data_IF_617194322234
#
_entry.id   IF_617194322234
#
_cell.length_a   1.000
_cell.length_b   1.000
_cell.length_c   1.000
_cell.angle_alpha   90.00
_cell.angle_beta   90.00
_cell.angle_gamma   90.00
#
_symmetry.space_group_name_H-M   'P 1'
#
loop_
_entity.id
_entity.type
_entity.pdbx_description
1 polymer ?
#
# COMPACT_ATOMS: atom_id res chain seq x y z
N UNK A 1 -34.97 16.54 16.89
CA UNK A 1 -34.81 14.84 16.61
C UNK A 1 -33.66 14.17 16.22
N UNK A 2 -32.62 14.44 16.06
CA UNK A 2 -31.27 14.16 15.78
C UNK A 2 -31.30 12.41 15.89
N UNK A 3 -31.13 11.79 14.23
CA UNK A 3 -31.21 10.49 14.65
C UNK A 3 -29.74 10.16 14.79
N UNK A 4 -29.40 9.39 15.60
CA UNK A 4 -28.02 8.93 15.87
C UNK A 4 -28.09 7.76 15.06
N UNK A 5 -26.98 7.91 14.43
CA UNK A 5 -26.68 6.52 13.23
C UNK A 5 -25.74 5.68 13.83
N UNK A 6 -26.32 4.76 14.20
CA UNK A 6 -25.75 3.50 14.31
C UNK A 6 -25.30 2.51 13.54
N UNK A 7 -23.58 2.37 13.47
CA UNK A 7 -22.90 1.90 12.43
C UNK A 7 -22.75 0.95 12.99
N UNK A 8 -23.25 -0.45 12.53
CA UNK A 8 -23.11 -1.51 12.79
C UNK A 8 -22.24 -2.32 11.90
N UNK A 9 -20.54 -2.68 12.10
CA UNK A 9 -20.29 -3.42 11.03
C UNK A 9 -19.81 -4.85 11.54
N UNK A 10 -20.23 -5.53 10.55
CA UNK A 10 -20.51 -6.79 10.54
C UNK A 10 -19.59 -7.67 10.14
N UNK A 11 -18.64 -7.97 10.80
CA UNK A 11 -17.40 -8.79 10.85
C UNK A 11 -16.67 -8.68 11.87
N UNK A 12 -16.20 -9.27 12.92
CA UNK A 12 -15.13 -9.61 13.93
C UNK A 12 -15.93 -8.41 14.86
N UNK A 13 -16.26 -8.61 16.22
CA UNK A 13 -16.80 -8.15 17.04
C UNK A 13 -15.20 -6.78 17.54
N UNK A 14 -15.28 -5.99 17.25
CA UNK A 14 -14.22 -4.76 17.50
C UNK A 14 -14.38 -4.11 18.80
N UNK A 15 -12.99 -3.97 19.71
CA UNK A 15 -13.16 -3.26 21.24
C UNK A 15 -12.42 -1.55 20.36
N UNK A 16 -12.54 -0.83 21.01
CA UNK A 16 -12.07 0.19 20.87
C UNK A 16 -10.39 0.29 21.39
N UNK A 17 -9.53 0.29 20.32
CA UNK A 17 -8.32 0.61 20.94
C UNK A 17 -8.19 1.60 22.16
N UNK A 18 -6.92 1.13 22.68
CA UNK A 18 -6.09 2.62 23.52
C UNK A 18 -5.71 3.12 22.88
N UNK A 19 -4.64 4.25 23.49
CA UNK A 19 -4.44 5.22 22.97
C UNK A 19 -3.44 4.62 22.38
N UNK A 20 -2.45 4.14 23.24
CA UNK A 20 -0.42 3.71 23.19
C UNK A 20 -1.09 2.52 21.44
N UNK A 21 -2.46 1.72 21.64
CA UNK A 21 -2.15 0.82 20.89
C UNK A 21 -2.76 1.84 19.43
N UNK A 22 -3.63 2.59 19.45
CA UNK A 22 -3.73 3.59 18.27
C UNK A 22 -2.18 4.04 17.84
N UNK A 23 -1.75 4.99 18.41
CA UNK A 23 -0.25 6.05 18.33
C UNK A 23 0.63 4.52 17.72
N UNK A 24 0.68 3.03 17.88
CA UNK A 24 1.69 2.42 17.25
C UNK A 24 0.81 1.60 16.01
N UNK A 25 -0.66 1.87 16.11
CA UNK A 25 -0.78 1.36 14.71
C UNK A 25 -0.95 2.37 13.57
N UNK A 26 -1.06 4.12 13.87
CA UNK A 26 -0.68 5.18 13.23
C UNK A 26 0.74 5.26 12.75
N UNK A 27 2.06 5.19 13.94
CA UNK A 27 2.95 4.83 13.64
C UNK A 27 3.65 3.80 12.23
N UNK A 28 3.07 2.51 12.38
CA UNK A 28 3.46 1.49 11.78
C UNK A 28 2.40 2.16 10.05
N UNK A 29 1.45 2.10 10.13
CA UNK A 29 1.26 3.11 8.77
C UNK A 29 1.79 4.35 7.95
N UNK A 30 2.33 4.95 8.76
CA UNK A 30 3.27 5.83 8.63
C UNK A 30 4.64 5.88 8.10
N UNK A 31 5.15 4.94 8.50
CA UNK A 31 6.07 4.12 8.22
C UNK A 31 5.71 2.97 6.59
N UNK A 32 5.12 2.32 6.77
CA UNK A 32 4.60 1.65 5.55
C UNK A 32 4.47 2.73 4.70
N UNK A 33 3.58 3.89 4.67
CA UNK A 33 3.34 5.19 3.44
C UNK A 33 4.51 5.23 2.93
N UNK A 34 5.63 5.83 3.97
CA UNK A 34 7.03 6.37 3.93
C UNK A 34 7.85 5.29 3.01
N UNK A 35 7.72 3.75 3.45
CA UNK A 35 8.59 2.78 2.83
C UNK A 35 7.60 2.76 1.14
N UNK A 36 6.43 3.05 1.09
CA UNK A 36 5.82 2.53 -0.43
C UNK A 36 6.22 3.96 -1.65
N UNK A 37 6.60 5.41 -0.34
CA UNK A 37 6.20 6.71 -1.66
C UNK A 37 7.73 6.19 -1.88
N UNK A 38 9.12 5.94 -1.38
CA UNK A 38 10.59 5.23 -1.80
C UNK A 38 10.72 4.49 -2.57
N UNK A 39 9.28 3.24 -2.49
CA UNK A 39 9.86 2.43 -3.34
C UNK A 39 9.37 2.53 -5.00
N UNK A 40 8.22 3.72 -4.56
CA UNK A 40 7.31 3.87 -5.90
C UNK A 40 8.62 5.15 -6.51
N UNK A 41 9.42 6.14 -5.62
CA UNK A 41 10.50 6.67 -6.56
C UNK A 41 11.53 5.63 -6.59
N UNK A 42 12.23 4.90 -6.30
CA UNK A 42 13.23 4.01 -6.94
C UNK A 42 12.85 3.21 -8.00
N UNK A 43 11.65 3.12 -8.69
CA UNK A 43 11.22 2.58 -9.39
C UNK A 43 11.16 3.84 -10.84
N UNK A 44 10.94 4.64 -10.85
CA UNK A 44 10.91 6.05 -11.46
C UNK A 44 12.32 6.22 -11.53
N UNK A 45 13.17 6.11 -10.39
CA UNK A 45 15.06 6.46 -10.74
C UNK A 45 15.56 4.99 -11.90
N UNK A 46 15.17 4.25 -11.19
CA UNK A 46 15.33 2.38 -12.27
C UNK A 46 15.31 2.96 -14.08
N UNK A 47 13.90 3.53 -14.03
CA UNK A 47 13.51 3.53 -15.68
C UNK A 47 14.17 4.59 -16.09
N UNK A 48 14.58 6.04 -15.10
CA UNK A 48 15.42 7.21 -15.62
C UNK A 48 16.74 6.68 -16.43
N UNK A 49 17.63 5.74 -15.38
CA UNK A 49 18.66 5.18 -15.61
C UNK A 49 18.44 4.36 -16.75
N UNK A 50 17.51 3.29 -16.98
CA UNK A 50 17.62 2.43 -18.12
C UNK A 50 18.09 3.12 -19.01
N UNK A 51 17.07 4.19 -19.35
CA UNK A 51 17.01 5.02 -20.78
C UNK A 51 18.18 6.17 -20.48
N UNK A 52 18.71 6.31 -19.95
CA UNK A 52 19.52 7.49 -19.74
C UNK A 52 19.04 8.78 -20.36
N UNK A 53 17.89 8.91 -19.74
CA UNK A 53 17.44 10.22 -20.19
C UNK A 53 17.75 11.26 -19.16
N UNK A 54 18.50 12.95 -19.80
CA UNK A 54 18.45 14.14 -18.81
C UNK A 54 17.27 14.12 -17.66
N UNK A 55 17.40 14.10 -16.45
CA UNK A 55 16.71 13.92 -15.25
C UNK A 55 15.50 14.97 -15.62
N UNK A 56 15.32 16.03 -16.41
CA UNK A 56 14.42 16.52 -16.71
C UNK A 56 13.07 16.05 -17.88
N UNK A 57 13.77 15.35 -18.57
CA UNK A 57 12.49 14.38 -19.67
C UNK A 57 12.19 13.14 -19.19
N UNK A 58 12.98 12.57 -18.22
CA UNK A 58 12.72 11.34 -17.71
C UNK A 58 11.79 11.37 -16.48
N UNK A 59 11.39 12.76 -15.70
CA UNK A 59 10.93 13.11 -14.74
C UNK A 59 9.27 13.48 -15.87
N UNK A 60 9.16 14.15 -16.47
CA UNK A 60 8.14 14.67 -17.62
C UNK A 60 7.82 13.87 -17.85
N UNK A 61 8.24 12.16 -18.41
CA UNK A 61 7.69 11.05 -19.06
C UNK A 61 6.79 10.23 -17.66
N UNK A 62 7.28 10.68 -16.71
CA UNK A 62 7.44 9.39 -15.30
C UNK A 62 6.00 10.36 -14.15
N UNK A 63 6.44 11.53 -14.25
CA UNK A 63 5.79 12.48 -13.21
C UNK A 63 4.27 11.82 -12.83
N UNK A 64 3.30 12.00 -14.18
CA UNK A 64 1.73 11.46 -13.97
C UNK A 64 1.42 10.00 -13.59
N UNK A 65 2.75 8.94 -13.84
CA UNK A 65 2.01 7.78 -13.49
C UNK A 65 2.22 7.09 -12.76
N UNK A 66 0.97 6.31 -12.65
CA UNK A 66 0.83 5.48 -11.26
C UNK A 66 1.79 4.16 -11.74
N UNK A 67 2.27 3.53 -10.18
CA UNK A 67 3.10 2.36 -10.47
C UNK A 67 2.99 1.65 -10.65
N UNK A 68 1.77 1.15 -11.29
CA UNK A 68 1.67 0.13 -12.79
C UNK A 68 1.64 0.20 -14.08
N UNK A 69 1.46 1.88 -14.26
CA UNK A 69 1.98 2.43 -15.33
C UNK A 69 4.29 2.43 -15.76
N UNK A 70 4.26 2.50 -14.64
CA UNK A 70 5.50 2.80 -14.39
C UNK A 70 5.69 1.38 -14.41
N UNK A 71 5.96 0.31 -13.79
CA UNK A 71 6.17 -1.10 -13.88
C UNK A 71 5.55 -1.95 -15.60
N UNK A 72 4.85 -1.40 -15.85
CA UNK A 72 4.59 -1.53 -17.19
C UNK A 72 5.80 -0.97 -18.26
N UNK A 73 5.89 0.39 -18.09
CA UNK A 73 6.61 1.15 -18.78
C UNK A 73 8.20 0.20 -18.93
N UNK A 74 8.85 -0.18 -17.66
CA UNK A 74 9.96 -0.93 -17.22
C UNK A 74 9.82 -1.86 -18.10
N UNK A 75 8.98 -2.66 -18.30
CA UNK A 75 9.30 -3.80 -18.72
C UNK A 75 9.14 -3.91 -20.50
N UNK A 76 8.48 -2.54 -20.63
CA UNK A 76 8.80 -2.49 -22.21
C UNK A 76 9.76 -1.49 -22.57
N UNK A 77 10.32 -0.83 -22.18
CA UNK A 77 12.11 -0.50 -21.78
C UNK A 77 12.73 -1.18 -21.70
N UNK A 78 12.65 -2.53 -21.37
CA UNK A 78 13.93 -3.42 -21.32
C UNK A 78 13.60 -4.67 -22.28
N UNK A 79 12.37 -4.41 -22.80
CA UNK A 79 12.18 -5.38 -24.33
C UNK A 79 13.74 -4.98 -25.21
N UNK A 80 14.14 -3.58 -25.30
CA UNK A 80 15.29 -3.09 -25.92
C UNK A 80 16.81 -3.05 -25.11
N UNK A 81 16.62 -2.52 -23.96
CA UNK A 81 18.05 -2.48 -23.66
C UNK A 81 18.11 -3.91 -22.99
N UNK A 82 17.84 -4.77 -22.37
CA UNK A 82 17.92 -6.01 -21.63
C UNK A 82 18.73 -5.82 -20.50
N UNK A 83 18.32 -4.88 -20.04
CA UNK A 83 19.04 -4.94 -18.53
C UNK A 83 18.64 -5.53 -17.41
N UNK A 84 19.52 -6.85 -17.15
CA UNK A 84 19.28 -7.67 -16.55
C UNK A 84 17.60 -8.34 -15.75
N UNK A 85 17.33 -8.76 -17.17
CA UNK A 85 15.54 -9.39 -16.82
C UNK A 85 14.68 -10.04 -16.37
N UNK A 86 16.02 -10.75 -16.33
CA UNK A 86 15.36 -11.62 -15.12
C UNK A 86 15.05 -11.28 -13.91
N UNK A 87 16.33 -10.30 -13.37
CA UNK A 87 15.89 -9.60 -11.80
C UNK A 87 14.24 -9.31 -11.65
N UNK A 88 14.38 -7.92 -13.40
CA UNK A 88 13.68 -7.01 -13.51
C UNK A 88 12.55 -7.41 -13.24
N UNK A 89 12.25 -8.90 -14.27
CA UNK A 89 10.63 -9.81 -14.04
C UNK A 89 10.34 -9.94 -12.81
N UNK A 90 11.11 -10.49 -11.74
CA UNK A 90 10.78 -10.86 -10.60
C UNK A 90 10.81 -9.71 -9.56
N UNK A 91 11.40 -8.73 -9.41
CA UNK A 91 10.85 -7.47 -9.15
C UNK A 91 9.39 -7.02 -9.26
N UNK A 92 9.18 -7.09 -10.76
CA UNK A 92 8.03 -6.51 -11.33
C UNK A 92 6.68 -7.22 -10.21
N UNK A 93 7.37 -8.75 -10.24
CA UNK A 93 6.11 -9.85 -9.75
C UNK A 93 6.31 -9.43 -8.02
N UNK A 94 6.68 -8.77 -7.78
CA UNK A 94 7.45 -8.26 -5.87
C UNK A 94 6.81 -7.64 -6.09
N UNK A 95 6.58 -6.23 -6.62
CA UNK A 95 6.26 -4.91 -6.25
C UNK A 95 4.40 -5.09 -6.48
N UNK A 96 3.94 -5.96 -7.80
CA UNK A 96 3.07 -6.26 -8.15
C UNK A 96 1.59 -7.08 -6.92
N UNK A 97 2.60 -7.93 -6.32
CA UNK A 97 2.05 -8.53 -4.94
C UNK A 97 1.72 -7.83 -4.03
N UNK A 98 2.65 -6.86 -3.44
CA UNK A 98 2.14 -6.13 -2.57
C UNK A 98 1.41 -4.70 -2.43
N UNK A 99 1.03 -4.48 -4.35
CA UNK A 99 0.61 -2.91 -4.46
C UNK A 99 -1.27 -3.24 -4.24
N UNK A 100 -1.78 -4.15 -4.01
CA UNK A 100 -2.82 -4.08 -3.63
C UNK A 100 -3.47 -3.75 -2.05
N UNK A 101 -2.31 -4.32 -1.30
CA UNK A 101 -2.23 -3.90 0.39
C UNK A 101 -2.05 -2.35 0.79
N UNK A 102 -0.89 -2.16 -0.18
CA UNK A 102 -0.88 -0.65 -0.72
C UNK A 102 -1.92 0.16 -0.71
N UNK A 103 -2.76 -0.43 -2.04
CA UNK A 103 -3.58 0.39 -2.18
C UNK A 103 -5.25 0.61 -1.02
N UNK A 104 -5.26 -0.55 -0.33
CA UNK A 104 -5.93 -0.70 0.81
C UNK A 104 -5.70 0.19 1.89
N UNK A 105 -4.28 -0.04 2.38
CA UNK A 105 -3.79 0.68 3.45
C UNK A 105 -3.35 2.17 3.31
N UNK A 106 -3.02 2.65 2.44
CA UNK A 106 -2.75 4.26 1.91
C UNK A 106 -3.91 4.64 1.36
N UNK A 107 -4.57 4.10 0.27
CA UNK A 107 -5.90 5.20 -0.01
C UNK A 107 -7.04 4.67 0.30
N UNK A 108 -7.05 3.37 1.47
CA UNK A 108 -8.19 3.15 1.24
C UNK A 108 -8.98 3.69 2.85
N UNK A 109 -10.23 3.47 3.48
CA UNK A 109 -10.66 3.76 4.98
C UNK A 109 -10.49 2.80 5.86
N UNK A 110 -9.80 3.22 6.60
CA UNK A 110 -9.52 1.82 7.34
C UNK A 110 -9.66 2.48 9.02
N UNK A 111 -9.73 1.75 10.30
CA UNK A 111 -9.95 2.02 11.39
C UNK A 111 -8.95 1.15 12.15
N UNK A 112 -8.44 1.74 13.35
CA UNK A 112 -7.59 0.53 14.10
C UNK A 112 -8.02 -0.06 15.16
N UNK A 113 -8.21 -0.73 16.06
CA UNK A 113 -9.32 -1.60 17.06
C UNK A 113 -8.63 -2.97 17.46
N UNK A 114 -9.20 -3.54 18.50
CA UNK A 114 -9.01 -4.24 18.75
C UNK A 114 -9.90 -5.44 18.73
N UNK A 115 -9.04 -6.74 18.35
CA UNK A 115 -10.19 -8.29 17.95
C UNK A 115 -10.91 -8.26 19.22
N UNK A 116 -12.17 -8.57 19.29
CA UNK A 116 -12.56 -8.76 20.77
C UNK A 116 -12.95 -10.14 20.96
N UNK A 117 -12.05 -11.30 20.44
CA UNK A 117 -11.67 -12.32 20.84
C UNK A 117 -10.25 -12.46 21.22
N UNK A 118 -9.31 -12.53 20.51
CA UNK A 118 -8.29 -12.03 20.98
C UNK A 118 -7.22 -11.12 21.85
N UNK A 119 -7.91 -10.39 21.93
CA UNK A 119 -7.87 -8.60 22.27
C UNK A 119 -6.74 -8.28 21.71
N UNK A 120 -6.08 -8.77 19.96
CA UNK A 120 -5.24 -8.03 19.97
C UNK A 120 -5.46 -6.93 18.73
N UNK A 121 -4.37 -6.26 18.22
CA UNK A 121 -4.39 -4.99 17.80
C UNK A 121 -4.82 -5.19 16.13
N UNK A 122 -5.31 -4.64 15.65
CA UNK A 122 -6.09 -4.92 14.06
C UNK A 122 -6.39 -3.33 13.31
N UNK A 123 -5.91 -3.67 12.23
CA UNK A 123 -6.19 -2.17 11.37
C UNK A 123 -6.98 -2.87 10.44
N UNK A 124 -8.64 -2.27 9.98
CA UNK A 124 -9.90 -3.10 9.68
C UNK A 124 -9.46 -2.22 8.13
N UNK A 125 -9.76 -2.49 7.31
CA UNK A 125 -9.92 -1.97 6.00
C UNK A 125 -11.48 -2.09 5.40
N UNK A 126 -11.64 -0.82 5.04
CA UNK A 126 -13.24 -0.50 4.47
C UNK A 126 -13.60 -0.14 2.99
N UNK A 127 -14.60 -0.59 2.72
CA UNK A 127 -14.72 0.03 1.11
C UNK A 127 -15.13 1.52 1.62
N UNK A 128 -14.58 2.33 0.19
CA UNK A 128 -15.38 3.79 0.68
C UNK A 128 -17.06 3.96 0.03
N UNK A 129 -17.20 2.70 -0.69
CA UNK A 129 -18.56 3.11 -0.67
C UNK A 129 -19.27 2.52 0.27
N UNK A 130 -20.19 3.49 1.00
CA UNK A 130 -21.33 3.10 1.58
C UNK A 130 -22.52 2.71 1.01
N UNK A 131 -22.92 1.37 1.79
CA UNK A 131 -23.78 0.56 1.59
C UNK A 131 -25.18 0.98 2.18
N UNK A 132 -26.72 1.05 1.79
CA UNK A 132 -27.46 1.36 2.53
C UNK A 132 -28.48 -0.53 2.95
N UNK A 133 -28.47 -0.70 4.13
CA UNK A 133 -29.37 -1.87 4.36
C UNK A 133 -30.41 -1.61 4.98
N UNK A 134 -31.27 -2.25 4.54
CA UNK A 134 -32.82 -2.59 5.06
C UNK A 134 -33.15 -3.57 5.97
N UNK A 135 -33.35 -3.66 6.92
CA UNK A 135 -33.88 -4.85 7.08
C UNK A 135 -35.66 -4.79 7.84
N UNK A 136 -35.91 -5.65 8.10
CA UNK A 136 -37.81 -5.51 8.40
C UNK A 136 -37.84 -4.91 10.01
N UNK A 137 -36.77 -4.50 10.33
CA UNK A 137 -36.94 -4.12 11.66
C UNK A 137 -35.93 -2.22 12.17
N UNK A 138 -35.05 -2.37 11.02
CA UNK A 138 -34.51 -0.81 10.72
C UNK A 138 -34.03 -0.96 9.40
N UNK A 139 -33.29 0.37 8.97
CA UNK A 139 -32.43 0.99 8.20
C UNK A 139 -31.26 2.07 8.70
N UNK A 140 -30.42 1.44 8.25
CA UNK A 140 -29.15 1.42 8.31
C UNK A 140 -27.90 1.61 7.60
N UNK A 141 -26.95 2.63 7.37
CA UNK A 141 -25.78 2.59 6.26
C UNK A 141 -24.65 1.82 7.15
N UNK A 142 -23.97 1.11 6.46
CA UNK A 142 -22.43 0.52 6.55
C UNK A 142 -21.46 0.91 5.61
N UNK A 143 -19.98 0.63 6.04
CA UNK A 143 -19.14 0.36 5.42
C UNK A 143 -18.97 -1.10 5.01
N UNK A 144 -18.69 -1.46 4.06
CA UNK A 144 -18.53 -3.17 3.91
C UNK A 144 -17.12 -3.31 4.12
N UNK A 145 -16.20 -4.00 5.38
CA UNK A 145 -15.17 -4.54 5.30
C UNK A 145 -14.56 -5.36 4.04
N UNK A 146 -13.33 -4.87 3.52
CA UNK A 146 -12.69 -5.17 2.91
C UNK A 146 -11.63 -6.88 2.95
N UNK A 147 -10.75 -6.21 4.23
CA UNK A 147 -9.84 -6.68 4.82
C UNK A 147 -8.82 -6.76 6.17
N UNK A 148 -9.04 -7.62 6.92
CA UNK A 148 -8.06 -7.16 8.08
C UNK A 148 -6.50 -7.00 8.12
N UNK A 149 -5.82 -6.22 9.03
CA UNK A 149 -4.49 -6.89 9.17
C UNK A 149 -4.08 -6.46 10.48
N UNK A 150 -3.83 -7.89 10.99
CA UNK A 150 -3.15 -7.77 12.80
C UNK A 150 -1.44 -7.08 12.11
N UNK A 151 -1.33 -5.87 13.34
CA UNK A 151 0.24 -5.49 13.63
C UNK A 151 1.28 -6.22 13.00
N UNK A 152 1.14 -8.05 13.29
CA UNK A 152 2.45 -8.56 12.43
C UNK A 152 2.08 -8.52 11.17
N UNK A 153 0.99 -8.58 10.50
CA UNK A 153 1.03 -8.40 8.82
C UNK A 153 1.16 -7.17 9.05
N UNK A 154 1.15 -6.09 9.50
CA UNK A 154 1.96 -5.03 8.63
C UNK A 154 3.54 -4.93 8.87
N UNK A 155 3.71 -5.14 9.60
CA UNK A 155 5.68 -5.17 10.15
C UNK A 155 5.87 -6.20 8.96
N UNK A 156 5.25 -7.54 8.72
CA UNK A 156 5.66 -8.17 7.59
C UNK A 156 5.60 -7.36 5.79
N UNK A 157 4.51 -6.79 6.06
CA UNK A 157 4.34 -5.68 4.61
C UNK A 157 5.33 -4.53 4.70
N UNK A 158 6.05 -4.07 6.01
CA UNK A 158 7.05 -2.87 5.58
C UNK A 158 8.18 -3.83 5.75
N UNK A 159 8.77 -4.66 6.06
CA UNK A 159 9.90 -5.55 5.85
C UNK A 159 9.75 -6.12 4.42
N UNK A 160 9.03 -6.53 3.84
CA UNK A 160 8.81 -6.65 2.39
C UNK A 160 8.89 -5.58 1.51
N UNK A 161 8.37 -4.74 1.86
CA UNK A 161 8.49 -3.41 1.15
C UNK A 161 10.18 -3.05 1.29
N UNK A 162 10.59 -2.83 1.98
CA UNK A 162 12.11 -2.37 2.31
C UNK A 162 13.14 -3.45 1.68
N UNK A 163 12.61 -4.93 1.41
CA UNK A 163 13.53 -5.58 1.00
C UNK A 163 13.61 -5.36 -0.54
N UNK A 164 12.62 -5.47 -0.81
CA UNK A 164 12.04 -4.67 -2.48
C UNK A 164 13.15 -3.26 -2.69
N UNK A 165 13.05 -2.21 -1.61
CA UNK A 165 13.24 -1.09 -1.94
C UNK A 165 14.72 -1.31 -1.87
N UNK A 166 15.40 -2.13 -1.09
CA UNK A 166 16.87 -2.47 -0.95
C UNK A 166 17.39 -3.00 -2.28
N UNK A 167 16.97 -4.36 -3.03
CA UNK A 167 16.75 -4.47 -4.00
C UNK A 167 17.10 -3.70 -5.37
N UNK A 168 15.71 -2.50 -5.63
CA UNK A 168 15.77 -1.55 -6.15
C UNK A 168 17.03 -0.81 -5.98
N UNK A 169 17.72 0.11 -5.32
CA UNK A 169 18.73 0.59 -4.74
C UNK A 169 19.86 -0.65 -4.80
N UNK A 170 20.37 -1.57 -4.85
CA UNK A 170 21.28 -2.68 -5.45
C UNK A 170 21.07 -2.24 -7.19
N UNK A 171 20.40 -2.13 -7.56
CA UNK A 171 20.71 -2.10 -8.92
C UNK A 171 20.71 -0.63 -9.31
N UNK A 172 20.19 0.26 -8.73
CA UNK A 172 20.65 1.82 -9.18
C UNK A 172 21.85 2.13 -9.09
N UNK A 173 22.42 1.84 -7.78
CA UNK A 173 24.05 1.86 -6.87
C UNK A 173 24.93 1.98 -8.10
N UNK A 174 25.37 1.29 -8.94
CA UNK A 174 26.38 1.54 -9.43
C UNK A 174 26.49 3.06 -10.82
N UNK A 175 25.64 3.53 -10.90
CA UNK A 175 25.45 4.76 -11.00
C UNK A 175 25.73 5.86 -10.50
N UNK A 176 24.98 5.66 -9.24
CA UNK A 176 25.15 7.50 -8.49
C UNK A 176 26.69 7.21 -7.90
N UNK A 177 27.70 6.40 -8.09
CA UNK A 177 29.05 6.43 -7.79
C UNK A 177 29.45 6.79 -8.57
N UNK A 178 28.85 7.16 -9.77
CA UNK A 178 29.85 7.59 -11.46
C UNK A 178 29.87 9.04 -11.44
#
# INVERSE_FOLDING_TARGET
MEKEVKFKVKSILLMNADKDTLNEGYRKLGVLSTSFSELEQLVQDLIAFIVNLEVVVGLHLIEENSLDKNLQLLMKINKFYKYKDDELKSLCIDIRAIKNDRNSLIHGVWQINLNAKTGEPTITVFKSKVEHNKTEQSEYWSNRTIKYYTFEQIEKLIDGTKNITKTLNDLIQPYRDR
#
